data_IF_989459818750
#
_entry.id   IF_989459818750
#
_cell.length_a   1.000
_cell.length_b   1.000
_cell.length_c   1.000
_cell.angle_alpha   90.00
_cell.angle_beta   90.00
_cell.angle_gamma   90.00
#
_symmetry.space_group_name_H-M   'P 1'
#
loop_
_entity.id
_entity.type
_entity.pdbx_description
1 polymer ?
#
# COMPACT_ATOMS: atom_id res chain seq x y z
N UNK A 1 12.79 2.58 -13.30
CA UNK A 1 12.21 1.74 -13.96
C UNK A 1 13.25 1.31 -14.91
N UNK A 2 13.92 1.70 -15.58
CA UNK A 2 14.92 1.21 -16.31
C UNK A 2 15.83 -0.28 -16.21
N UNK A 3 15.97 0.05 -14.87
CA UNK A 3 16.43 -1.65 -14.49
C UNK A 3 15.07 -2.75 -14.51
N UNK A 4 13.91 -2.24 -14.65
CA UNK A 4 13.04 -3.21 -14.95
C UNK A 4 13.34 -4.28 -16.85
N UNK A 5 14.28 -3.98 -17.69
CA UNK A 5 14.23 -4.29 -18.62
C UNK A 5 13.37 -4.38 -19.51
N UNK A 6 11.81 -3.85 -19.38
CA UNK A 6 11.03 -3.46 -20.34
C UNK A 6 9.41 -4.09 -19.68
N UNK A 7 8.28 -4.32 -20.53
CA UNK A 7 6.87 -4.53 -20.22
C UNK A 7 5.48 -3.49 -19.64
N UNK A 8 4.78 -4.18 -18.80
CA UNK A 8 3.77 -3.86 -18.50
C UNK A 8 4.09 -3.64 -16.60
N UNK A 9 3.92 -2.42 -16.89
CA UNK A 9 3.89 -2.45 -15.01
C UNK A 9 2.40 -1.53 -14.39
N UNK A 10 1.99 -2.32 -13.41
CA UNK A 10 1.05 -1.48 -12.82
C UNK A 10 1.45 -1.11 -10.76
N UNK A 11 0.69 -0.18 -11.36
CA UNK A 11 1.45 1.16 -10.39
C UNK A 11 0.32 1.37 -8.99
N UNK A 12 0.14 1.16 -7.92
CA UNK A 12 -0.70 1.41 -6.79
C UNK A 12 -0.64 3.36 -6.49
N UNK A 13 0.30 3.94 -7.12
CA UNK A 13 0.47 5.62 -7.41
C UNK A 13 0.12 5.39 -8.39
N UNK A 14 -0.40 6.98 -9.43
CA UNK A 14 0.47 6.97 -10.23
C UNK A 14 1.96 6.85 -10.69
N UNK A 15 1.97 6.58 -11.87
CA UNK A 15 3.68 6.43 -12.60
C UNK A 15 3.89 7.71 -12.38
N UNK A 16 5.53 7.52 -12.72
CA UNK A 16 6.02 9.28 -12.67
C UNK A 16 5.93 9.66 -14.33
N UNK A 17 5.88 11.13 -14.53
CA UNK A 17 5.63 11.65 -15.35
C UNK A 17 6.63 10.90 -16.79
N UNK A 18 8.17 10.64 -16.59
CA UNK A 18 8.77 10.15 -17.57
C UNK A 18 8.77 8.26 -17.48
N UNK A 19 8.16 7.99 -18.16
CA UNK A 19 7.84 6.86 -18.23
C UNK A 19 9.29 5.85 -19.67
N UNK A 20 10.15 5.08 -19.38
CA UNK A 20 10.84 4.68 -20.33
C UNK A 20 10.31 4.01 -21.46
N UNK A 21 10.62 4.32 -22.98
CA UNK A 21 9.86 3.42 -23.80
C UNK A 21 9.34 2.25 -24.03
N UNK A 22 9.74 1.32 -23.58
CA UNK A 22 10.16 -0.04 -23.33
C UNK A 22 9.33 -0.85 -22.16
N UNK A 23 8.30 0.43 -21.41
CA UNK A 23 7.46 0.31 -20.14
C UNK A 23 6.16 0.76 -20.58
N UNK A 24 5.12 0.00 -20.78
CA UNK A 24 3.76 0.42 -20.07
C UNK A 24 3.20 0.56 -18.75
N UNK A 25 3.15 1.58 -18.52
CA UNK A 25 2.64 1.88 -16.52
C UNK A 25 1.05 2.14 -16.80
N UNK A 26 0.61 1.49 -15.70
CA UNK A 26 -0.95 1.36 -15.62
C UNK A 26 -1.03 1.95 -14.34
N UNK A 27 -2.41 2.05 -13.31
CA UNK A 27 -2.91 2.35 -11.94
C UNK A 27 -3.39 1.38 -12.10
N UNK A 28 -3.91 0.82 -10.96
CA UNK A 28 -4.76 0.39 -10.56
C UNK A 28 -5.34 0.33 -9.29
N UNK A 29 -6.20 0.53 -9.09
CA UNK A 29 -6.91 0.96 -7.75
C UNK A 29 -7.97 -0.54 -7.14
N UNK A 30 -7.58 -1.34 -6.69
CA UNK A 30 -8.32 -2.56 -6.29
C UNK A 30 -9.21 -2.29 -4.77
N UNK A 31 -9.98 -1.44 -4.90
CA UNK A 31 -11.14 -1.33 -4.01
C UNK A 31 -12.42 -0.76 -4.79
N UNK A 32 -13.18 -1.53 -5.16
CA UNK A 32 -14.48 -1.19 -5.81
C UNK A 32 -15.54 -1.91 -4.85
N UNK A 33 -16.47 -2.43 -5.82
CA UNK A 33 -18.24 -2.98 -5.32
C UNK A 33 -17.72 -4.58 -5.50
N UNK A 34 -17.36 -4.81 -6.29
CA UNK A 34 -16.31 -6.36 -6.84
C UNK A 34 -15.69 -7.24 -5.58
N UNK A 35 -14.74 -5.95 -4.93
CA UNK A 35 -13.95 -6.73 -4.17
C UNK A 35 -14.30 -6.24 -2.68
N UNK A 36 -15.50 -5.67 -2.54
CA UNK A 36 -15.91 -5.23 -0.87
C UNK A 36 -16.20 -6.31 -0.25
N UNK A 37 -16.64 -7.32 -1.10
CA UNK A 37 -17.32 -8.82 -0.07
C UNK A 37 -15.90 -9.18 0.40
N UNK A 38 -14.83 -9.50 -0.80
CA UNK A 38 -13.89 -10.35 -0.32
C UNK A 38 -12.89 -10.16 1.46
N UNK A 39 -12.76 -8.00 0.73
CA UNK A 39 -12.04 -7.35 2.08
C UNK A 39 -12.74 -7.63 3.16
N UNK A 40 -14.04 -7.49 3.11
CA UNK A 40 -15.47 -7.79 4.54
C UNK A 40 -15.32 -9.23 4.90
N UNK A 41 -15.77 -10.42 4.64
CA UNK A 41 -16.21 -11.67 4.44
C UNK A 41 -14.96 -12.29 4.50
N UNK A 42 -14.02 -12.13 4.16
CA UNK A 42 -12.95 -13.09 4.05
C UNK A 42 -11.84 -12.72 4.40
N UNK A 43 -11.17 -11.42 3.85
CA UNK A 43 -10.12 -10.64 4.56
C UNK A 43 -9.88 -10.33 5.87
N UNK A 44 -10.77 -10.06 6.13
CA UNK A 44 -11.68 -9.61 7.86
C UNK A 44 -11.61 -10.89 8.53
N UNK A 45 -11.74 -11.98 8.68
CA UNK A 45 -11.82 -13.14 9.14
C UNK A 45 -10.74 -13.95 8.76
N UNK A 46 -9.55 -13.75 8.16
CA UNK A 46 -8.40 -14.82 8.02
C UNK A 46 -7.23 -13.85 8.70
N UNK A 47 -7.45 -12.92 8.77
CA UNK A 47 -7.09 -11.89 9.68
C UNK A 47 -7.46 -12.48 11.38
N UNK A 48 -8.42 -12.18 11.65
CA UNK A 48 -9.04 -12.45 13.01
C UNK A 48 -8.36 -13.87 13.61
N UNK A 49 -8.39 -15.07 12.67
CA UNK A 49 -8.74 -16.33 12.55
C UNK A 49 -6.97 -16.70 12.82
N UNK A 50 -6.13 -15.46 12.40
CA UNK A 50 -4.68 -15.72 12.18
C UNK A 50 -3.93 -16.51 10.96
N UNK A 51 -4.89 -16.64 10.15
CA UNK A 51 -4.53 -17.49 8.59
C UNK A 51 -3.58 -16.23 7.67
N UNK A 52 -4.36 -15.12 8.24
CA UNK A 52 -3.76 -13.91 7.66
C UNK A 52 -2.59 -13.27 9.03
N UNK A 53 -1.51 -12.45 8.46
CA UNK A 53 -0.50 -12.14 9.12
C UNK A 53 0.14 -10.67 9.15
N UNK A 54 -0.11 -9.85 9.79
CA UNK A 54 -0.26 -8.49 9.86
C UNK A 54 1.53 -8.05 10.20
N UNK A 55 2.21 -8.62 8.94
CA UNK A 55 4.06 -8.79 8.57
C UNK A 55 4.58 -7.75 7.29
N UNK A 56 5.25 -7.28 7.54
CA UNK A 56 6.26 -6.70 8.62
C UNK A 56 5.10 -5.95 9.58
N UNK A 57 5.41 -6.58 10.87
CA UNK A 57 5.67 -5.62 11.75
C UNK A 57 5.46 -4.15 12.06
N UNK A 58 4.29 -2.87 12.39
CA UNK A 58 4.17 -1.63 11.50
C UNK A 58 5.03 -0.85 12.67
N UNK A 59 5.10 0.51 12.53
CA UNK A 59 6.00 1.21 12.50
C UNK A 59 5.12 2.08 13.18
N UNK A 60 4.70 2.17 14.60
CA UNK A 60 4.00 2.79 15.29
C UNK A 60 4.37 4.40 15.75
N UNK A 61 4.20 5.54 15.26
CA UNK A 61 4.65 7.11 15.28
C UNK A 61 4.39 7.38 16.67
N UNK A 62 2.84 7.18 17.18
CA UNK A 62 2.03 7.41 18.78
C UNK A 62 0.94 7.83 18.40
N UNK A 63 0.44 8.09 19.72
CA UNK A 63 -0.75 8.30 19.46
C UNK A 63 -1.53 9.74 19.70
N UNK A 64 -2.70 9.60 18.65
CA UNK A 64 -3.31 11.44 18.45
C UNK A 64 -3.02 11.70 17.34
N UNK A 65 -4.75 12.14 16.60
CA UNK A 65 -4.82 12.57 15.14
C UNK A 65 -3.72 13.18 14.41
N UNK A 66 -3.58 14.61 15.55
CA UNK A 66 -3.25 15.37 14.92
C UNK A 66 -1.45 15.08 14.68
N UNK A 67 -1.41 13.38 14.82
CA UNK A 67 0.05 13.08 13.82
C UNK A 67 -0.05 12.66 12.29
N UNK A 68 -1.41 13.05 11.93
CA UNK A 68 -1.72 12.61 10.76
C UNK A 68 -0.39 12.70 9.45
N UNK A 69 -0.18 14.05 9.50
CA UNK A 69 0.63 14.80 8.88
C UNK A 69 1.99 14.04 8.84
N UNK A 70 2.33 13.74 9.95
CA UNK A 70 3.40 12.92 10.28
C UNK A 70 3.36 11.57 10.02
N UNK A 71 2.73 11.10 10.04
CA UNK A 71 2.43 9.18 9.56
C UNK A 71 2.59 9.59 7.77
N UNK A 72 2.14 10.59 7.59
CA UNK A 72 2.25 10.53 5.78
C UNK A 72 3.54 11.45 5.59
N UNK A 73 4.07 12.23 6.44
CA UNK A 73 5.62 12.20 5.92
C UNK A 73 6.56 11.02 6.37
N UNK A 74 6.17 10.39 7.10
CA UNK A 74 6.78 8.69 7.49
C UNK A 74 6.91 7.95 6.32
N UNK A 75 5.46 7.74 5.77
CA UNK A 75 5.30 7.01 3.98
C UNK A 75 6.08 7.17 3.30
N UNK A 76 6.36 8.67 3.08
CA UNK A 76 6.81 9.45 1.86
C UNK A 76 8.76 8.98 1.69
N UNK A 77 9.16 8.99 2.74
CA UNK A 77 10.54 8.57 3.11
C UNK A 77 10.55 7.25 2.61
N UNK A 78 9.94 6.72 2.47
CA UNK A 78 10.30 4.78 2.47
C UNK A 78 10.52 4.24 3.57
N UNK A 79 9.23 3.23 3.80
CA UNK A 79 9.22 2.40 4.76
C UNK A 79 9.27 0.54 4.45
N UNK A 80 9.68 0.39 3.43
CA UNK A 80 10.63 -0.58 2.95
C UNK A 80 8.46 -1.82 3.43
N UNK A 81 7.67 -1.69 2.78
CA UNK A 81 6.51 -2.42 2.67
C UNK A 81 5.61 -2.39 4.04
N UNK A 82 6.55 -2.15 5.33
CA UNK A 82 5.90 -1.44 6.96
C UNK A 82 4.69 -0.31 6.64
N UNK A 83 3.84 -0.85 7.51
CA UNK A 83 2.46 -0.14 7.70
C UNK A 83 3.05 0.85 9.10
N UNK A 84 2.79 2.19 8.43
CA UNK A 84 2.96 3.27 9.33
C UNK A 84 1.35 3.20 10.30
N UNK A 85 1.46 3.88 11.35
CA UNK A 85 0.03 3.39 11.61
C UNK A 85 0.53 4.67 13.11
N UNK A 86 -0.52 5.10 13.71
CA UNK A 86 -1.20 6.35 13.94
C UNK A 86 -2.66 5.47 15.50
N UNK A 87 -1.42 5.26 16.31
CA UNK A 87 -2.40 4.84 17.54
C UNK A 87 -3.75 6.10 17.71
N UNK A 88 -5.30 5.80 18.75
CA UNK A 88 -5.93 6.51 19.00
C UNK A 88 -5.94 7.18 20.35
#
# INVERSE_FOLDING_TARGET
>A
LEKLGGGHVVCSHPPPCEVPKNIKAGVIFAVNNVTAEVWREYVTAALEGGKFKCLPEPIVVRKGLKLTQEGLKRVKEGVSTRKVVIEL
#
